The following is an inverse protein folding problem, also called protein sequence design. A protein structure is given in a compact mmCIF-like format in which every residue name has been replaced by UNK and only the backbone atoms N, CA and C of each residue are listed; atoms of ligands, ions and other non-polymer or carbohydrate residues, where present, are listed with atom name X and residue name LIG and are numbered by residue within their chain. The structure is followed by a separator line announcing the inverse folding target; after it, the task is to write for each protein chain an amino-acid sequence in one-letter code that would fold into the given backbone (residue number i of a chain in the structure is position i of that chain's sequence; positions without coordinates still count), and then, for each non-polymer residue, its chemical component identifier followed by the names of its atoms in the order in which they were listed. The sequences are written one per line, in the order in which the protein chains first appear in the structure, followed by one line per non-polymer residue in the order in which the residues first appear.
data_IF_312676338355
#
_entry.id   IF_312676338355
#
_cell.length_a   1.000
_cell.length_b   1.000
_cell.length_c   1.000
_cell.angle_alpha   90.00
_cell.angle_beta   90.00
_cell.angle_gamma   90.00
#
_symmetry.space_group_name_H-M   'P 1'
#
loop_
_entity.id
_entity.type
_entity.pdbx_description
1 polymer ?
#
# COMPACT_ATOMS: atom_id res chain seq x y z
N UNK A 1 17.70 10.82 19.53
CA UNK A 1 17.98 9.13 20.27
C UNK A 1 17.02 8.35 19.73
N UNK A 2 15.73 8.44 19.38
CA UNK A 2 14.43 7.37 19.43
C UNK A 2 14.48 7.03 18.26
N UNK A 3 15.22 7.60 17.22
CA UNK A 3 15.00 7.72 15.75
C UNK A 3 15.74 6.57 14.95
N UNK A 4 16.95 6.41 16.21
CA UNK A 4 18.24 5.48 15.82
C UNK A 4 17.95 3.72 16.11
N UNK A 5 17.06 4.00 17.67
CA UNK A 5 16.84 2.32 17.61
C UNK A 5 15.63 1.96 16.81
N UNK A 6 14.59 2.81 16.44
CA UNK A 6 13.33 2.32 15.19
C UNK A 6 14.47 1.52 14.09
N UNK A 7 15.89 1.95 13.23
CA UNK A 7 16.57 1.29 12.81
C UNK A 7 17.47 0.12 13.00
N UNK A 8 17.56 0.23 14.19
CA UNK A 8 18.40 -1.38 14.63
C UNK A 8 17.74 -2.19 15.61
N UNK A 9 16.25 -2.49 14.86
CA UNK A 9 15.07 -3.57 15.17
C UNK A 9 15.68 -4.05 14.15
N UNK A 10 15.61 -3.23 12.75
CA UNK A 10 15.42 -3.58 11.44
C UNK A 10 16.19 -4.76 10.70
N UNK A 11 17.66 -4.41 11.49
CA UNK A 11 19.04 -4.85 11.13
C UNK A 11 19.04 -6.89 11.49
N UNK A 12 18.16 -7.03 12.03
CA UNK A 12 18.45 -8.21 12.88
C UNK A 12 17.71 -9.70 12.58
N UNK A 13 17.30 -9.22 11.16
CA UNK A 13 16.93 -10.83 10.49
C UNK A 13 16.79 -10.76 9.21
N UNK A 14 17.60 -12.00 8.69
CA UNK A 14 17.87 -12.12 7.48
C UNK A 14 17.07 -12.74 6.73
N UNK A 15 15.33 -12.25 6.85
CA UNK A 15 14.20 -12.69 6.38
C UNK A 15 14.06 -11.65 5.52
N UNK A 16 13.80 -12.27 3.56
CA UNK A 16 13.54 -11.27 2.55
C UNK A 16 12.87 -10.24 2.57
N UNK A 17 13.39 -9.13 3.25
CA UNK A 17 12.94 -7.61 2.97
C UNK A 17 12.42 -7.40 1.91
N UNK A 18 11.49 -6.93 1.40
CA UNK A 18 11.02 -6.78 0.21
C UNK A 18 10.39 -5.13 -0.27
N UNK A 19 10.79 -5.01 -1.21
CA UNK A 19 10.23 -3.13 -2.09
C UNK A 19 9.00 -4.23 -2.74
N UNK A 20 8.31 -2.91 -2.45
CA UNK A 20 6.66 -3.31 -3.31
C UNK A 20 6.51 -1.97 -4.01
N UNK A 21 5.99 -2.23 -5.46
CA UNK A 21 5.90 -1.46 -6.18
C UNK A 21 4.37 -1.53 -6.97
N UNK A 22 3.14 -0.93 -6.60
CA UNK A 22 2.08 -1.27 -7.40
C UNK A 22 1.15 -0.02 -7.89
N UNK A 23 1.02 -0.45 -9.27
CA UNK A 23 -0.26 1.02 -9.72
C UNK A 23 -1.31 0.44 -9.98
N UNK A 24 -2.63 0.62 -9.82
CA UNK A 24 -4.01 0.65 -10.08
C UNK A 24 -5.09 1.80 -10.01
N UNK A 25 -6.23 1.37 -9.86
CA UNK A 25 -7.24 2.55 -9.88
C UNK A 25 -8.42 2.45 -8.55
N UNK A 26 -8.65 3.11 -7.96
CA UNK A 26 -9.28 3.70 -6.76
C UNK A 26 -10.47 4.23 -7.63
N UNK A 27 -11.97 3.87 -7.08
CA UNK A 27 -13.42 4.55 -6.96
C UNK A 27 -12.98 5.56 -6.19
N UNK A 28 -13.97 6.52 -6.47
CA UNK A 28 -14.52 6.88 -8.27
C UNK A 28 -13.12 7.63 -8.59
N UNK A 29 -12.61 7.27 -9.75
CA UNK A 29 -11.78 8.17 -10.91
C UNK A 29 -10.50 8.03 -10.78
N UNK A 30 -9.83 7.70 -9.79
CA UNK A 30 -8.40 7.69 -9.28
C UNK A 30 -7.99 6.73 -9.73
N UNK A 31 -6.67 7.35 -10.62
CA UNK A 31 -5.55 6.76 -10.77
C UNK A 31 -4.32 6.85 -10.02
N UNK A 32 -3.82 5.22 -9.12
CA UNK A 32 -2.37 5.87 -8.14
C UNK A 32 -1.32 4.81 -8.44
N UNK A 33 -0.30 5.06 -7.84
CA UNK A 33 0.97 4.65 -8.00
C UNK A 33 1.28 4.39 -6.27
N UNK A 34 1.65 2.94 -6.06
CA UNK A 34 2.49 2.93 -4.27
C UNK A 34 3.88 2.22 -4.23
N UNK A 35 4.51 2.88 -3.71
CA UNK A 35 5.35 2.47 -3.59
C UNK A 35 5.47 1.96 -2.27
N UNK A 36 6.40 0.66 -1.37
CA UNK A 36 6.50 0.48 0.11
C UNK A 36 7.19 0.02 -0.03
N UNK A 37 7.89 -0.18 1.56
CA UNK A 37 8.99 -1.57 2.38
C UNK A 37 8.06 -2.75 3.57
N UNK A 38 8.34 -3.53 2.61
CA UNK A 38 7.37 -5.02 3.40
C UNK A 38 8.95 -5.70 4.29
N UNK A 39 8.15 -5.59 5.34
CA UNK A 39 9.22 -6.67 6.78
C UNK A 39 8.32 -7.63 6.99
N UNK A 40 8.82 -8.78 6.71
CA UNK A 40 8.00 -10.23 7.42
C UNK A 40 8.49 -10.23 8.26
N UNK A 41 7.12 -10.65 9.15
CA UNK A 41 7.17 -11.44 10.41
C UNK A 41 7.22 -12.44 10.27
N UNK A 42 6.95 -13.52 11.60
CA UNK A 42 6.66 -14.85 11.59
C UNK A 42 5.48 -15.47 11.43
N UNK A 43 5.62 -16.35 10.94
CA UNK A 43 4.20 -17.34 10.34
C UNK A 43 3.57 -16.41 8.99
N UNK A 44 4.41 -15.77 8.22
CA UNK A 44 3.64 -15.60 7.17
C UNK A 44 3.32 -14.04 6.87
N UNK A 45 3.39 -13.15 8.37
CA UNK A 45 2.56 -12.10 8.56
C UNK A 45 3.70 -10.88 8.05
N UNK A 46 3.36 -9.98 7.77
CA UNK A 46 3.82 -8.84 7.42
C UNK A 46 3.77 -7.69 8.12
N UNK A 47 4.89 -6.08 7.75
CA UNK A 47 4.62 -4.98 8.46
C UNK A 47 4.86 -4.72 7.08
N UNK A 48 3.75 -3.55 6.72
CA UNK A 48 4.34 -2.29 5.57
C UNK A 48 4.02 -1.45 5.71
N UNK A 49 5.35 -0.32 5.41
CA UNK A 49 5.45 1.52 5.49
C UNK A 49 5.60 1.28 3.98
N UNK A 50 4.57 2.71 3.25
CA UNK A 50 4.17 2.75 1.85
C UNK A 50 4.09 4.13 2.11
N UNK A 51 3.98 4.60 0.63
CA UNK A 51 3.86 5.97 0.16
C UNK A 51 3.45 5.74 -1.31
N UNK A 52 2.55 6.57 -1.24
CA UNK A 52 1.38 6.68 -2.35
C UNK A 52 0.92 7.60 -3.24
N UNK A 53 0.98 8.18 -4.70
CA UNK A 53 0.56 9.28 -4.96
C UNK A 53 -0.72 8.73 -6.07
N UNK A 54 -1.72 9.61 -5.98
CA UNK A 54 -3.09 9.14 -6.91
C UNK A 54 -3.42 10.70 -8.00
N UNK A 55 -3.69 10.33 -9.22
CA UNK A 55 -4.54 11.72 -9.38
C UNK A 55 -5.95 11.42 -9.59
N UNK A 56 -6.84 11.95 -9.30
CA UNK A 56 -8.35 12.28 -9.46
C UNK A 56 -8.66 13.25 -10.43
N UNK A 57 -9.44 12.09 -11.53
CA UNK A 57 -9.68 12.67 -12.91
C UNK A 57 -11.30 12.84 -13.03
N UNK A 58 -11.05 13.91 -12.76
CA UNK A 58 -12.30 14.59 -13.31
C UNK A 58 -12.70 15.15 -14.33
N UNK A 59 -13.30 14.27 -15.19
CA UNK A 59 -13.80 15.00 -16.51
C UNK A 59 -12.88 15.18 -17.70
N UNK A 60 -13.06 14.91 -19.16
CA UNK A 60 -12.13 14.87 -20.04
C UNK A 60 -11.96 16.29 -20.51
N UNK A 61 -11.67 17.54 -19.58
CA UNK A 61 -11.15 18.71 -20.67
C UNK A 61 -9.43 18.83 -20.52
N UNK A 62 -9.33 18.84 -21.75
CA UNK A 62 -8.56 18.60 -22.29
C UNK A 62 -6.45 18.89 -21.72
N UNK A 63 -6.69 19.91 -20.40
CA UNK A 63 -5.21 20.39 -20.05
C UNK A 63 -5.56 20.61 -18.51
N UNK A 64 -6.01 19.35 -17.90
CA UNK A 64 -6.35 19.51 -15.89
C UNK A 64 -5.74 18.29 -15.37
N UNK A 65 -5.06 17.38 -16.05
CA UNK A 65 -4.31 16.10 -15.52
C UNK A 65 -3.64 16.57 -14.23
N UNK A 66 -3.17 17.90 -13.96
CA UNK A 66 -2.59 17.86 -12.86
C UNK A 66 -3.15 18.44 -11.57
N UNK A 67 -4.81 18.82 -11.96
CA UNK A 67 -5.35 19.10 -10.56
C UNK A 67 -6.06 18.22 -9.64
N UNK A 68 -5.65 17.57 -9.88
CA UNK A 68 -6.37 16.14 -8.88
C UNK A 68 -5.19 15.36 -7.79
N UNK A 69 -4.28 15.87 -7.98
CA UNK A 69 -3.56 14.61 -7.13
C UNK A 69 -3.45 14.87 -5.60
N UNK A 70 -2.78 13.76 -5.10
CA UNK A 70 -3.07 13.71 -3.50
C UNK A 70 -1.76 12.90 -3.70
N UNK A 71 -1.09 12.28 -2.02
CA UNK A 71 -0.23 12.17 -1.99
C UNK A 71 -0.84 11.03 -0.37
N UNK A 72 -0.82 9.95 -0.25
CA UNK A 72 -0.64 9.44 0.95
C UNK A 72 0.71 8.41 1.45
N UNK A 73 0.57 7.94 3.01
CA UNK A 73 1.80 6.94 3.40
C UNK A 73 0.62 6.59 4.35
N UNK A 74 1.27 5.29 5.05
CA UNK A 74 0.77 4.57 5.69
C UNK A 74 1.14 3.15 6.14
N UNK A 75 1.23 2.81 7.74
CA UNK A 75 2.00 2.00 7.74
C UNK A 75 0.46 0.76 7.98
N UNK A 76 0.73 -0.37 7.56
CA UNK A 76 -0.37 -1.30 7.14
C UNK A 76 0.12 -2.81 7.99
N UNK A 77 -0.45 -3.32 8.95
CA UNK A 77 -0.13 -5.11 9.18
C UNK A 77 -0.72 -5.85 8.06
N UNK A 78 -0.28 -6.86 8.09
CA UNK A 78 -0.92 -7.69 6.98
C UNK A 78 -0.22 -9.56 7.17
N UNK A 79 -1.66 -10.02 8.08
CA UNK A 79 -2.36 -11.45 8.43
C UNK A 79 -2.47 -11.96 7.29
N UNK A 80 -1.73 -13.02 7.84
CA UNK A 80 -2.21 -14.16 6.59
C UNK A 80 -2.91 -14.57 7.18
N UNK A 81 -4.02 -14.78 6.24
CA UNK A 81 -5.28 -15.82 5.81
C UNK A 81 -5.24 -17.41 5.64
N UNK A 82 -4.85 -17.18 4.47
CA UNK A 82 -4.37 -19.05 3.84
C UNK A 82 -3.41 -18.48 2.62
N UNK A 83 -2.38 -19.74 2.74
CA UNK A 83 -1.36 -20.22 2.15
C UNK A 83 -1.96 -21.32 1.19
N UNK A 84 -1.01 -21.46 -0.24
CA UNK A 84 -1.67 -23.00 -0.81
C UNK A 84 0.00 -23.02 -2.18
N UNK A 85 0.56 -23.77 -1.89
CA UNK A 85 1.65 -23.65 -2.57
C UNK A 85 2.88 -22.14 -3.06
N UNK A 86 2.81 -21.79 -4.09
CA UNK A 86 3.41 -20.50 -4.03
C UNK A 86 2.44 -19.38 -3.95
N UNK A 87 1.28 -19.58 -3.45
CA UNK A 87 -0.13 -18.59 -3.49
C UNK A 87 -0.21 -17.99 -1.59
N UNK A 88 0.00 -16.72 -2.06
CA UNK A 88 -0.98 -16.24 -0.20
C UNK A 88 -1.99 -15.30 -0.30
N UNK A 89 -2.86 -15.64 0.82
CA UNK A 89 -3.61 -14.72 0.68
C UNK A 89 -3.34 -13.80 2.26
N UNK A 90 -3.47 -12.50 2.10
CA UNK A 90 -3.37 -11.77 3.34
C UNK A 90 -4.70 -10.69 3.65
N UNK A 91 -4.92 -10.54 4.83
CA UNK A 91 -5.74 -8.99 5.02
C UNK A 91 -4.44 -7.85 5.29
N UNK A 92 -5.32 -6.97 4.81
CA UNK A 92 -4.30 -5.77 5.16
C UNK A 92 -5.23 -4.68 6.31
N UNK A 93 -4.38 -4.40 6.79
CA UNK A 93 -4.90 -2.96 7.92
C UNK A 93 -3.95 -1.82 8.32
N UNK A 94 -4.39 -0.55 8.21
CA UNK A 94 -4.14 0.03 9.27
C UNK A 94 -4.11 1.70 8.91
N UNK A 95 -3.34 2.47 9.84
CA UNK A 95 -3.83 4.00 9.73
C UNK A 95 -2.71 4.18 8.59
N UNK A 96 -3.25 5.49 7.50
CA UNK A 96 -3.07 6.18 6.99
C UNK A 96 -3.07 7.72 7.06
N UNK A 97 -2.40 8.66 6.35
CA UNK A 97 -2.46 9.75 6.45
C UNK A 97 -1.65 10.32 4.92
N UNK A 98 -2.28 11.93 4.65
CA UNK A 98 -1.78 12.17 3.71
C UNK A 98 -2.41 13.35 3.53
N UNK A 99 -2.80 14.32 1.87
CA UNK A 99 -3.03 15.94 1.68
C UNK A 99 -3.39 16.09 0.46
N UNK A 100 -4.48 16.27 -0.01
CA UNK A 100 -4.89 16.70 -1.49
C UNK A 100 -3.95 18.13 -1.61
N UNK A 101 -4.45 18.96 -2.54
CA UNK A 101 -3.54 20.02 -2.58
C UNK A 101 -4.26 21.16 -1.97
N UNK A 102 -5.50 20.90 -0.96
CA UNK A 102 -6.27 21.33 0.32
C UNK A 102 -6.25 21.21 1.40
N UNK A 103 -6.41 20.33 1.78
CA UNK A 103 -6.48 19.46 2.59
C UNK A 103 -5.83 18.71 3.52
N UNK A 104 -5.34 18.29 4.45
CA UNK A 104 -5.05 17.23 5.33
C UNK A 104 -5.90 16.23 5.65
N UNK A 105 -5.76 15.22 5.59
CA UNK A 105 -6.69 13.97 5.94
C UNK A 105 -5.87 12.56 6.66
N UNK A 106 -6.56 12.06 7.49
CA UNK A 106 -6.25 10.80 7.98
C UNK A 106 -7.56 10.06 8.17
N UNK A 107 -6.57 8.63 7.93
CA UNK A 107 -7.55 7.63 7.91
C UNK A 107 -7.16 5.79 8.33
N UNK A 108 -8.35 5.36 7.84
CA UNK A 108 -7.43 3.35 7.98
C UNK A 108 -7.52 3.14 6.13
N UNK A 109 -6.54 2.05 6.28
CA UNK A 109 -6.82 1.27 4.94
C UNK A 109 -7.47 -0.20 5.77
N UNK A 110 -8.33 -0.82 4.92
CA UNK A 110 -8.43 -2.06 5.62
C UNK A 110 -8.44 -2.86 3.45
N UNK A 111 -8.35 -3.96 3.42
CA UNK A 111 -8.25 -4.73 1.88
C UNK A 111 -7.55 -6.17 2.30
N UNK A 112 -7.66 -6.74 1.04
CA UNK A 112 -6.93 -7.89 0.77
C UNK A 112 -5.91 -7.88 -0.26
N UNK A 113 -4.95 -8.66 0.12
CA UNK A 113 -3.72 -8.66 -0.58
C UNK A 113 -3.25 -10.53 -0.94
N UNK A 114 -3.39 -10.52 -2.32
CA UNK A 114 -3.11 -12.40 -3.20
C UNK A 114 -1.84 -11.60 -3.66
N UNK A 115 -0.91 -12.72 -3.02
CA UNK A 115 0.44 -12.68 -3.95
C UNK A 115 0.50 -14.19 -4.30
N UNK A 116 1.48 -14.34 -5.36
CA UNK A 116 1.66 -15.23 -6.19
C UNK A 116 3.78 -15.16 -5.98
N UNK A 117 4.18 -16.14 -5.57
CA UNK A 117 5.60 -16.08 -5.47
C UNK A 117 6.39 -16.78 -6.29
N UNK A 118 6.99 -16.42 -7.59
CA UNK A 118 8.09 -17.46 -8.70
C UNK A 118 9.28 -18.06 -8.12
N UNK A 119 9.86 -18.67 -8.81
CA UNK A 119 10.89 -19.36 -8.60
C UNK A 119 11.83 -18.43 -8.42
N UNK A 120 12.10 -16.92 -9.00
CA UNK A 120 13.21 -16.51 -8.48
C UNK A 120 12.80 -14.99 -7.64
N UNK A 121 12.01 -15.59 -6.47
CA UNK A 121 11.44 -14.99 -5.41
C UNK A 121 10.79 -13.71 -5.16
N UNK A 122 10.40 -13.44 -6.54
CA UNK A 122 10.09 -12.11 -7.03
C UNK A 122 8.43 -12.37 -6.41
N UNK A 123 7.51 -11.61 -6.15
CA UNK A 123 5.86 -11.72 -6.25
C UNK A 123 5.48 -11.18 -7.31
N UNK A 124 4.13 -11.80 -7.20
CA UNK A 124 3.30 -10.40 -8.10
C UNK A 124 2.06 -10.42 -7.00
N UNK A 125 1.43 -9.20 -6.67
CA UNK A 125 0.49 -8.78 -5.96
C UNK A 125 -0.28 -8.44 -6.63
N UNK A 126 -1.56 -8.83 -6.07
CA UNK A 126 -3.11 -7.96 -6.64
C UNK A 126 -3.75 -7.16 -4.68
N UNK A 127 -4.14 -6.28 -4.74
CA UNK A 127 -4.35 -5.42 -3.56
C UNK A 127 -5.98 -4.88 -3.60
N UNK A 128 -6.87 -5.67 -3.22
CA UNK A 128 -7.78 -4.76 -3.00
C UNK A 128 -7.82 -3.87 -1.70
N UNK A 129 -8.02 -2.53 -2.39
CA UNK A 129 -7.45 -1.70 -1.14
C UNK A 129 -9.32 -0.88 -0.75
N UNK A 130 -9.59 -0.69 0.22
CA UNK A 130 -10.73 0.09 1.00
C UNK A 130 -9.95 1.16 1.83
N UNK A 131 -10.20 2.33 1.62
CA UNK A 131 -9.77 3.93 2.66
C UNK A 131 -10.82 4.39 2.99
N UNK A 132 -10.66 4.41 4.64
CA UNK A 132 -11.70 5.13 5.07
C UNK A 132 -11.40 6.69 5.98
N UNK A 133 -11.81 7.81 5.55
CA UNK A 133 -10.85 8.95 5.66
C UNK A 133 -12.29 10.07 6.66
N UNK A 134 -11.49 10.23 7.81
CA UNK A 134 -11.98 10.60 9.16
C UNK A 134 -11.94 12.22 8.99
N UNK A 135 -11.08 13.01 8.72
CA UNK A 135 -11.10 14.22 8.38
C UNK A 135 -10.68 15.09 6.99
N UNK A 136 -11.56 15.40 6.60
CA UNK A 136 -11.53 15.90 5.16
C UNK A 136 -11.25 15.23 3.91
N UNK A 137 -11.83 14.89 2.99
CA UNK A 137 -11.63 14.48 1.54
C UNK A 137 -12.50 13.48 1.44
N UNK A 138 -12.90 12.31 0.39
CA UNK A 138 -13.67 11.39 0.26
C UNK A 138 -13.69 10.61 1.08
N UNK A 139 -14.71 10.46 1.73
CA UNK A 139 -15.05 9.49 3.26
C UNK A 139 -14.26 8.14 3.01
N UNK A 140 -15.17 7.49 1.84
CA UNK A 140 -14.44 6.49 1.24
C UNK A 140 -13.92 5.96 -0.20
N UNK A 141 -12.88 5.36 -0.07
CA UNK A 141 -12.02 5.17 -1.82
C UNK A 141 -11.78 3.50 -1.49
N UNK A 142 -12.31 2.85 -2.57
CA UNK A 142 -11.80 1.42 -3.22
C UNK A 142 -11.10 1.06 -4.46
N UNK A 143 -10.67 0.22 -4.38
CA UNK A 143 -9.77 0.14 -5.70
C UNK A 143 -9.35 -1.27 -5.56
N UNK A 144 -8.61 -1.42 -6.78
CA UNK A 144 -7.74 -2.42 -7.29
C UNK A 144 -6.31 -2.30 -7.22
N UNK A 145 -5.27 -2.75 -6.95
CA UNK A 145 -3.88 -2.49 -7.27
C UNK A 145 -3.09 -3.76 -7.68
N UNK A 146 -2.38 -3.63 -8.89
CA UNK A 146 -1.76 -4.77 -9.70
C UNK A 146 -0.28 -4.51 -9.25
N UNK A 147 0.99 -5.11 -8.75
CA UNK A 147 1.90 -5.30 -8.77
C UNK A 147 3.08 -6.49 -8.39
N UNK A 148 4.55 -5.72 -8.51
CA UNK A 148 5.12 -6.61 -7.97
C UNK A 148 6.22 -6.33 -6.44
N UNK A 149 6.70 -7.24 -5.83
CA UNK A 149 7.23 -6.87 -4.46
C UNK A 149 8.87 -7.62 -5.24
N UNK A 150 9.94 -7.48 -4.85
CA UNK A 150 11.39 -7.56 -5.23
C UNK A 150 11.83 -7.47 -3.45
N UNK A 151 12.62 -8.90 -3.50
CA UNK A 151 13.44 -9.12 -2.36
C UNK A 151 14.72 -8.39 -2.42
N UNK A 152 15.18 -8.52 -1.38
CA UNK A 152 16.60 -7.87 -1.23
C UNK A 152 17.23 -7.90 0.23
#
# INVERSE_FOLDING_TARGET
MIICCAFAVLSASAQDKKLTLNAGFLFPNTLNAMIGYEHPLSYGNAVEIYGEVGNHWQEPTCCRFWKGYYWDGGLVYKQRLARYKNSMLRFRFGPQFGATQKKFFLGVEAGFEYSYVFQNGWEFSLIQKNNVNFLHGDTFRNGLLLGVKIPF
#
